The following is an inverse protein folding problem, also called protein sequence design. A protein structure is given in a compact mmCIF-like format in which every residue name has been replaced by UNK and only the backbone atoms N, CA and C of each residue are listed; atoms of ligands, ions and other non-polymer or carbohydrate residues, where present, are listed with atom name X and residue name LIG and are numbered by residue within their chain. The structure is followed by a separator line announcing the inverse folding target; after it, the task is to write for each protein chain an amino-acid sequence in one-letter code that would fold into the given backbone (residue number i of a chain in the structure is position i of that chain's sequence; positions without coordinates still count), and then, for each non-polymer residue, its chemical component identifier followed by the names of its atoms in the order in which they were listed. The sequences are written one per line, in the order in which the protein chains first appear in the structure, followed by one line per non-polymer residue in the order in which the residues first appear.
data_IF_210420842522
#
_entry.id   IF_210420842522
#
_cell.length_a   1.000
_cell.length_b   1.000
_cell.length_c   1.000
_cell.angle_alpha   90.00
_cell.angle_beta   90.00
_cell.angle_gamma   90.00
#
_symmetry.space_group_name_H-M   'P 1'
#
loop_
_entity.id
_entity.type
_entity.pdbx_description
1 polymer ?
#
# COMPACT_ATOMS: atom_id res chain seq x y z
N UNK A 1 7.88 -16.60 -22.72
CA UNK A 1 8.14 -15.49 -23.29
C UNK A 1 9.16 -14.57 -22.24
N UNK A 2 9.90 -14.15 -22.92
CA UNK A 2 11.45 -13.44 -21.87
C UNK A 2 10.87 -12.52 -21.06
N UNK A 3 11.69 -13.30 -19.79
CA UNK A 3 11.85 -12.16 -18.59
C UNK A 3 12.36 -10.96 -19.20
N UNK A 4 12.95 -10.57 -20.06
CA UNK A 4 13.64 -9.15 -20.37
C UNK A 4 12.77 -8.12 -20.72
N UNK A 5 11.70 -8.05 -20.76
CA UNK A 5 10.25 -7.43 -21.00
C UNK A 5 9.86 -6.79 -20.40
N UNK A 6 9.44 -7.81 -18.95
CA UNK A 6 8.76 -7.52 -17.79
C UNK A 6 9.02 -5.90 -17.00
N UNK A 7 10.25 -5.76 -16.59
CA UNK A 7 10.88 -4.43 -16.23
C UNK A 7 10.37 -3.34 -16.78
N UNK A 8 10.52 -2.96 -18.36
CA UNK A 8 10.04 -2.02 -19.05
C UNK A 8 8.80 -1.53 -18.95
N UNK A 9 7.66 -2.87 -18.93
CA UNK A 9 6.55 -3.01 -18.80
C UNK A 9 6.00 -2.57 -17.44
N UNK A 10 6.38 -2.87 -16.83
CA UNK A 10 5.73 -2.37 -14.72
C UNK A 10 6.25 -0.86 -14.71
N UNK A 11 7.88 -0.34 -15.14
CA UNK A 11 8.38 1.46 -15.42
C UNK A 11 6.91 1.83 -16.19
N UNK A 12 6.35 1.34 -17.38
CA UNK A 12 5.55 2.60 -18.31
C UNK A 12 3.88 2.39 -17.22
N UNK A 13 3.55 1.33 -16.74
CA UNK A 13 2.24 1.43 -16.04
C UNK A 13 2.92 2.65 -15.27
N UNK A 14 3.42 2.38 -14.44
CA UNK A 14 4.00 3.19 -13.38
C UNK A 14 4.13 4.89 -13.61
N UNK A 15 4.31 4.83 -14.80
CA UNK A 15 4.87 6.39 -15.32
C UNK A 15 3.29 6.62 -15.75
N UNK A 16 2.52 5.80 -16.23
CA UNK A 16 1.04 6.03 -16.94
C UNK A 16 0.41 6.50 -16.07
N UNK A 17 0.52 5.84 -14.77
CA UNK A 17 -0.17 6.07 -13.88
C UNK A 17 0.00 7.61 -13.04
N UNK A 18 0.74 8.12 -13.18
CA UNK A 18 1.53 9.28 -12.41
C UNK A 18 1.18 10.23 -13.32
N UNK A 19 1.09 10.11 -14.97
CA UNK A 19 0.51 10.94 -15.81
C UNK A 19 -0.92 10.83 -15.42
N UNK A 20 -1.78 9.91 -15.14
CA UNK A 20 -2.78 10.15 -14.89
C UNK A 20 -3.38 10.95 -13.65
N UNK A 21 -2.78 10.32 -12.30
CA UNK A 21 -2.82 11.26 -11.48
C UNK A 21 -2.70 13.02 -11.57
N UNK A 22 -1.39 13.00 -12.12
CA UNK A 22 -1.40 14.29 -12.40
C UNK A 22 -2.61 15.08 -13.36
N UNK A 23 -3.09 14.76 -14.13
CA UNK A 23 -4.12 15.53 -15.08
C UNK A 23 -5.59 15.42 -13.96
N UNK A 24 -5.68 14.22 -13.61
CA UNK A 24 -7.09 14.28 -12.35
C UNK A 24 -6.93 14.33 -11.17
N UNK A 25 -5.77 15.22 -10.65
CA UNK A 25 -5.59 15.34 -9.28
C UNK A 25 -6.71 16.08 -8.31
N UNK A 26 -7.22 16.82 -8.98
CA UNK A 26 -8.52 17.79 -8.21
C UNK A 26 -9.35 16.44 -7.46
N UNK A 27 -9.96 15.65 -8.76
CA UNK A 27 -10.76 14.48 -8.59
C UNK A 27 -10.58 13.73 -7.09
N UNK A 28 -9.42 13.00 -7.52
CA UNK A 28 -8.90 11.96 -6.95
C UNK A 28 -8.37 12.36 -5.64
N UNK A 29 -8.04 13.86 -5.38
CA UNK A 29 -7.73 14.36 -4.08
C UNK A 29 -9.30 14.55 -3.37
N UNK A 30 -10.00 14.59 -4.48
CA UNK A 30 -11.26 14.93 -3.36
C UNK A 30 -11.91 13.67 -3.03
N UNK A 31 -11.68 12.65 -3.63
CA UNK A 31 -12.20 11.23 -3.31
C UNK A 31 -11.19 11.10 -1.76
N UNK A 32 -9.78 11.08 -1.73
CA UNK A 32 -9.31 10.32 -0.75
C UNK A 32 -9.27 11.48 0.02
N UNK A 33 -9.58 12.56 0.27
CA UNK A 33 -10.17 13.68 1.52
C UNK A 33 -11.19 13.33 2.23
N UNK A 34 -12.39 12.89 1.39
CA UNK A 34 -13.70 12.73 1.75
C UNK A 34 -13.68 11.91 2.40
N UNK A 35 -12.94 10.33 2.62
CA UNK A 35 -13.29 9.54 3.31
C UNK A 35 -12.32 9.30 4.44
N UNK A 36 -11.02 9.87 4.35
CA UNK A 36 -9.59 10.00 5.09
C UNK A 36 -10.22 10.97 6.41
N UNK A 37 -10.37 12.28 6.02
CA UNK A 37 -11.18 12.87 6.69
C UNK A 37 -11.74 12.29 8.09
N UNK A 38 -12.98 11.99 7.56
CA UNK A 38 -14.13 10.88 8.48
C UNK A 38 -12.89 10.15 9.26
N UNK A 39 -11.96 9.47 8.53
CA UNK A 39 -11.02 8.42 9.66
C UNK A 39 -10.60 9.28 10.41
N UNK A 40 -9.76 10.35 10.38
CA UNK A 40 -9.09 11.27 11.00
C UNK A 40 -9.84 11.94 11.70
N UNK A 41 -11.03 12.03 12.02
CA UNK A 41 -12.11 12.30 13.28
C UNK A 41 -12.13 11.69 13.94
N UNK A 42 -12.77 10.24 13.54
CA UNK A 42 -12.97 9.36 14.38
C UNK A 42 -11.49 8.45 15.42
N UNK A 43 -10.57 8.87 14.35
CA UNK A 43 -9.64 8.59 15.35
C UNK A 43 -8.84 9.67 16.56
N UNK A 44 -9.26 10.52 16.24
CA UNK A 44 -8.69 11.98 17.20
C UNK A 44 -10.33 11.84 18.69
N UNK A 45 -11.17 10.81 17.85
CA UNK A 45 -12.26 11.20 18.94
C UNK A 45 -11.87 9.99 19.86
N UNK A 46 -11.69 9.15 19.03
CA UNK A 46 -11.66 7.46 20.07
C UNK A 46 -10.29 8.24 20.68
N UNK A 47 -8.99 8.45 20.57
CA UNK A 47 -7.79 9.48 20.96
C UNK A 47 -8.02 10.01 22.19
N UNK A 48 -8.86 10.95 22.12
CA UNK A 48 -9.53 12.10 23.09
C UNK A 48 -10.32 11.02 24.06
N UNK A 49 -11.41 10.26 23.54
CA UNK A 49 -11.89 9.24 24.80
C UNK A 49 -11.32 8.96 25.38
N UNK A 50 -10.78 8.07 25.10
CA UNK A 50 -9.57 7.25 26.14
C UNK A 50 -8.74 8.03 27.01
N UNK A 51 -8.05 9.09 26.64
CA UNK A 51 -7.03 9.67 27.59
C UNK A 51 -7.90 10.53 28.65
N UNK A 52 -9.30 11.36 28.17
CA UNK A 52 -9.41 11.84 29.13
C UNK A 52 -11.16 11.35 30.03
N UNK A 53 -11.94 9.79 29.74
CA UNK A 53 -12.48 9.35 30.23
C UNK A 53 -11.81 8.35 30.92
N UNK A 54 -11.39 7.42 30.17
CA UNK A 54 -10.25 6.05 30.51
C UNK A 54 -9.24 5.94 31.08
N UNK A 55 -8.20 7.43 31.18
CA UNK A 55 -7.34 6.95 31.99
C UNK A 55 -6.11 6.42 30.83
N UNK A 56 -4.72 6.60 30.97
CA UNK A 56 -3.88 6.17 30.22
C UNK A 56 -3.28 5.09 30.94
N UNK A 57 -4.12 3.94 30.86
CA UNK A 57 -3.99 2.79 31.25
C UNK A 57 -3.42 1.77 29.83
N UNK A 58 -2.49 0.56 30.11
CA UNK A 58 -1.66 0.01 29.04
C UNK A 58 -2.77 -0.18 28.61
N UNK A 59 -3.89 -1.36 29.50
CA UNK A 59 -5.00 -2.24 28.91
C UNK A 59 -5.74 -1.41 28.06
N UNK A 60 -6.27 0.53 28.49
CA UNK A 60 -7.30 1.28 27.39
C UNK A 60 -6.48 1.52 26.67
N UNK A 61 -4.98 1.66 26.39
CA UNK A 61 -4.10 1.61 25.17
C UNK A 61 -4.45 0.74 23.97
N UNK A 62 -3.97 -0.48 24.72
CA UNK A 62 -4.65 -1.94 23.99
C UNK A 62 -5.84 -2.02 22.96
N UNK A 63 -6.82 -1.74 24.03
CA UNK A 63 -7.81 -1.91 23.58
C UNK A 63 -8.18 -0.95 22.06
N UNK A 64 -7.84 0.80 22.53
CA UNK A 64 -8.10 1.83 21.49
C UNK A 64 -7.28 1.17 20.46
N UNK A 65 -5.98 0.11 20.54
CA UNK A 65 -5.30 0.00 18.74
C UNK A 65 -6.25 -0.99 18.40
N UNK A 66 -6.97 -2.34 19.21
CA UNK A 66 -7.70 -3.07 18.75
C UNK A 66 -9.22 -2.31 18.35
N UNK A 67 -9.67 -1.47 18.61
CA UNK A 67 -10.84 -0.57 18.10
C UNK A 67 -10.80 0.20 16.92
N UNK A 68 -9.40 0.33 17.43
CA UNK A 68 -8.86 1.38 15.94
C UNK A 68 -8.51 0.49 14.73
N UNK A 69 -7.34 -0.43 14.64
CA UNK A 69 -7.57 -1.61 13.55
C UNK A 69 -9.14 -2.19 13.03
N UNK A 70 -9.61 -2.59 14.34
CA UNK A 70 -11.09 -3.10 13.63
C UNK A 70 -11.63 -2.10 12.63
N UNK A 71 -11.94 -0.61 12.86
CA UNK A 71 -12.67 0.40 12.03
C UNK A 71 -11.68 0.83 11.01
N UNK A 72 -10.89 1.08 11.75
CA UNK A 72 -9.81 1.28 10.01
C UNK A 72 -9.34 0.56 9.10
N UNK A 73 -9.32 -0.70 9.31
CA UNK A 73 -9.08 -1.70 7.89
C UNK A 73 -10.33 -1.41 7.26
N UNK A 74 -11.48 -1.59 7.47
CA UNK A 74 -12.63 -1.73 6.56
C UNK A 74 -12.70 -0.30 5.88
N UNK A 75 -12.50 0.73 6.50
CA UNK A 75 -12.03 2.07 5.72
C UNK A 75 -11.27 2.10 5.15
N UNK A 76 -10.29 1.58 5.10
CA UNK A 76 -9.07 2.25 4.63
C UNK A 76 -9.05 1.07 2.98
N UNK A 77 -9.64 -0.14 3.45
CA UNK A 77 -10.49 -0.91 2.08
C UNK A 77 -11.51 -0.09 1.44
N UNK A 78 -12.36 0.49 2.08
CA UNK A 78 -13.43 1.44 0.93
C UNK A 78 -12.69 2.84 0.05
N UNK A 79 -11.79 2.78 1.15
CA UNK A 79 -10.79 4.19 0.51
C UNK A 79 -9.92 3.78 -0.68
N UNK A 80 -9.67 2.91 -0.71
CA UNK A 80 -8.83 1.78 -1.85
C UNK A 80 -10.06 1.87 -3.15
N UNK A 81 -10.72 1.03 -2.05
CA UNK A 81 -12.60 0.82 -3.38
C UNK A 81 -12.59 1.74 -4.06
N UNK A 82 -13.08 3.19 -3.82
CA UNK A 82 -13.67 4.50 -4.39
C UNK A 82 -12.73 5.09 -5.01
N UNK A 83 -11.04 4.93 -4.42
CA UNK A 83 -10.23 5.37 -5.66
C UNK A 83 -9.76 4.41 -6.98
N UNK A 84 -10.20 3.34 -6.48
CA UNK A 84 -10.06 2.36 -7.91
C UNK A 84 -11.38 2.85 -8.55
N UNK A 85 -12.04 2.67 -8.21
CA UNK A 85 -13.34 2.94 -9.49
C UNK A 85 -13.22 4.57 -9.87
N UNK A 86 -12.59 5.26 -9.28
CA UNK A 86 -12.62 6.99 -9.76
C UNK A 86 -11.33 6.59 -10.61
N UNK A 87 -10.19 5.51 -10.32
CA UNK A 87 -9.46 5.44 -11.42
C UNK A 87 -10.01 4.78 -13.21
N UNK A 88 -10.88 3.70 -12.78
CA UNK A 88 -11.40 3.06 -13.89
C UNK A 88 -12.32 4.15 -14.45
N UNK A 89 -12.74 5.36 -13.70
CA UNK A 89 -13.72 6.51 -14.18
C UNK A 89 -12.31 6.85 -15.19
N UNK A 90 -11.59 7.65 -15.03
CA UNK A 90 -10.55 8.41 -15.63
C UNK A 90 -9.72 7.51 -16.67
N UNK A 91 -9.58 6.15 -17.03
CA UNK A 91 -8.89 5.53 -18.00
C UNK A 91 -10.52 5.45 -18.88
N UNK A 92 -11.26 5.51 -18.43
CA UNK A 92 -12.65 5.17 -19.77
C UNK A 92 -12.80 6.91 -20.20
N UNK A 93 -11.85 8.21 -19.50
CA UNK A 93 -12.33 9.54 -19.69
C UNK A 93 -13.98 9.76 -19.86
N UNK A 94 -14.27 9.55 -18.45
CA UNK A 94 -14.93 9.77 -17.75
C UNK A 94 -15.15 10.91 -16.86
N UNK A 95 -16.27 11.68 -16.38
CA UNK A 95 -15.91 12.87 -15.15
C UNK A 95 -15.80 12.06 -13.65
N UNK A 96 -14.73 12.37 -13.09
CA UNK A 96 -14.62 11.65 -11.48
C UNK A 96 -15.66 12.12 -10.88
N UNK A 97 -16.86 11.30 -10.43
CA UNK A 97 -17.37 11.87 -9.09
C UNK A 97 -17.86 11.50 -8.38
N UNK A 98 -17.77 12.11 -7.56
CA UNK A 98 -17.54 11.28 -5.75
C UNK A 98 -18.62 10.70 -5.85
N UNK A 99 -20.44 10.40 -6.00
CA UNK A 99 -21.31 9.79 -5.77
C UNK A 99 -21.24 8.13 -5.86
N UNK A 100 -20.71 8.40 -7.50
CA UNK A 100 -19.97 6.98 -8.62
C UNK A 100 -19.28 6.21 -7.93
N UNK A 101 -18.17 7.19 -7.52
CA UNK A 101 -17.23 6.22 -6.68
C UNK A 101 -17.22 5.85 -5.72
N UNK A 102 -18.03 6.29 -4.42
CA UNK A 102 -18.60 5.74 -3.16
C UNK A 102 -19.43 5.22 -2.88
N UNK A 103 -20.59 4.36 -3.91
CA UNK A 103 -21.36 3.79 -4.08
C UNK A 103 -20.93 2.31 -4.40
N UNK A 104 -20.68 1.73 -3.03
CA UNK A 104 -20.88 0.25 -2.81
C UNK A 104 -22.07 -0.08 -2.40
N UNK A 105 -22.52 -1.35 -3.12
CA UNK A 105 -23.50 -2.25 -2.14
C UNK A 105 -22.86 -3.05 -0.79
N UNK A 106 -24.07 -3.12 0.05
CA UNK A 106 -23.28 -2.92 1.73
C UNK A 106 -23.03 -4.70 1.92
N UNK A 107 -23.18 -6.00 0.76
CA UNK A 107 -23.47 -7.07 0.64
C UNK A 107 -21.81 -7.35 -0.21
N UNK A 108 -21.71 -6.72 -1.14
CA UNK A 108 -20.13 -5.79 -1.60
C UNK A 108 -19.28 -5.92 -1.03
N UNK A 109 -19.63 -5.04 0.29
CA UNK A 109 -18.20 -4.91 1.16
C UNK A 109 -18.27 -5.32 2.14
N UNK A 110 -19.19 -6.48 2.46
CA UNK A 110 -18.78 -7.06 3.50
C UNK A 110 -18.01 -8.03 2.75
N UNK A 111 -18.69 -8.60 1.80
CA UNK A 111 -17.61 -9.94 0.88
C UNK A 111 -16.00 -9.63 0.46
N UNK A 112 -15.53 -8.02 0.36
CA UNK A 112 -14.48 -7.53 -0.44
C UNK A 112 -13.61 -7.57 1.14
N UNK A 113 -14.43 -7.55 2.80
CA UNK A 113 -13.43 -7.23 3.36
C UNK A 113 -12.96 -8.75 4.22
N UNK A 114 -13.92 -9.34 4.18
CA UNK A 114 -13.78 -10.54 4.66
C UNK A 114 -12.63 -11.57 3.75
N UNK A 115 -12.39 -11.33 2.14
CA UNK A 115 -11.73 -11.91 1.42
C UNK A 115 -9.78 -10.96 1.63
N UNK A 116 -10.04 -9.46 1.89
CA UNK A 116 -8.91 -9.04 1.84
C UNK A 116 -7.88 -9.60 3.53
N UNK A 117 -9.16 -9.80 4.21
CA UNK A 117 -8.61 -10.10 5.68
C UNK A 117 -7.88 -11.65 5.76
N UNK A 118 -8.99 -12.66 5.05
CA UNK A 118 -7.79 -13.71 4.41
C UNK A 118 -6.67 -13.79 3.45
N UNK A 119 -6.84 -13.30 2.32
CA UNK A 119 -5.76 -12.42 1.52
C UNK A 119 -4.25 -11.74 2.29
N UNK A 120 -4.97 -10.36 3.23
CA UNK A 120 -3.76 -10.18 3.49
C UNK A 120 -3.19 -10.88 4.86
N UNK A 121 -4.12 -11.78 5.60
CA UNK A 121 -3.13 -12.92 6.30
C UNK A 121 -2.25 -13.62 5.29
N UNK A 122 -2.87 -14.53 4.64
CA UNK A 122 -2.00 -15.05 3.45
C UNK A 122 -0.74 -14.11 2.88
N UNK A 123 -0.71 -13.07 2.61
CA UNK A 123 0.05 -12.33 2.27
C UNK A 123 1.47 -11.77 3.23
N UNK A 124 0.85 -11.22 4.70
CA UNK A 124 1.42 -10.68 5.79
C UNK A 124 2.30 -12.13 6.11
N UNK A 125 1.82 -13.42 5.78
CA UNK A 125 3.11 -14.88 6.07
C UNK A 125 4.35 -14.95 5.23
N UNK A 126 3.57 -14.06 4.02
CA UNK A 126 4.46 -14.45 2.80
C UNK A 126 5.12 -12.75 2.80
N UNK A 127 4.92 -11.95 3.38
CA UNK A 127 5.88 -10.87 3.52
C UNK A 127 6.98 -11.13 4.47
N UNK A 128 6.14 -11.66 5.60
CA UNK A 128 7.30 -11.90 6.93
C UNK A 128 8.38 -12.54 6.52
N UNK A 129 7.66 -14.30 5.63
CA UNK A 129 9.16 -15.50 5.23
C UNK A 129 10.10 -14.37 4.34
N UNK A 130 9.58 -13.57 3.42
CA UNK A 130 10.29 -12.64 2.69
C UNK A 130 11.44 -11.49 3.39
N UNK A 131 10.89 -11.10 4.81
CA UNK A 131 12.06 -10.31 4.93
C UNK A 131 12.69 -11.07 6.36
N UNK A 132 12.00 -11.98 6.72
CA UNK A 132 13.26 -13.22 7.50
C UNK A 132 14.25 -13.50 6.73
N UNK A 133 14.15 -14.11 5.13
CA UNK A 133 15.40 -14.48 4.22
C UNK A 133 16.29 -13.15 3.75
N UNK A 134 15.34 -12.19 4.03
CA UNK A 134 16.32 -11.03 2.94
C UNK A 134 16.94 -10.09 4.29
N UNK A 135 16.51 -9.97 5.78
CA UNK A 135 16.87 -8.96 6.52
C UNK A 135 17.42 -10.04 7.54
N UNK A 136 17.40 -11.26 8.03
CA UNK A 136 18.28 -11.80 9.00
C UNK A 136 19.81 -12.10 8.15
N UNK A 137 19.85 -12.43 6.85
CA UNK A 137 21.69 -13.00 6.52
C UNK A 137 22.26 -11.20 6.72
N UNK A 138 21.50 -10.36 6.38
CA UNK A 138 21.62 -8.62 6.35
C UNK A 138 22.30 -8.57 7.46
N UNK A 139 21.36 -8.73 8.94
CA UNK A 139 22.14 -8.56 10.34
C UNK A 139 23.26 -9.37 10.52
N UNK A 140 23.27 -10.71 9.93
CA UNK A 140 24.17 -11.77 10.42
C UNK A 140 25.21 -11.02 10.12
N UNK A 141 25.49 -10.37 8.48
CA UNK A 141 26.17 -9.73 8.01
C UNK A 141 27.25 -8.46 8.49
N UNK A 142 26.19 -7.98 8.93
CA UNK A 142 26.08 -6.91 9.83
C UNK A 142 26.92 -6.29 11.35
N UNK A 143 26.51 -7.86 12.21
CA UNK A 143 27.38 -7.81 13.04
C UNK A 143 28.48 -8.53 13.08
N UNK A 144 28.97 -9.25 12.24
CA UNK A 144 29.93 -10.51 12.24
C UNK A 144 31.07 -9.19 11.33
N UNK A 145 30.52 -8.29 10.44
CA UNK A 145 31.79 -7.17 9.67
C UNK A 145 31.81 -5.79 10.69
N UNK A 146 30.83 -5.86 11.27
CA UNK A 146 31.00 -5.12 12.23
C UNK A 146 32.43 -5.32 13.30
N UNK A 147 32.02 -6.38 13.79
CA UNK A 147 32.80 -7.44 15.02
C UNK A 147 34.23 -7.55 14.09
N UNK A 148 33.93 -7.77 13.16
CA UNK A 148 35.66 -7.98 12.18
C UNK A 148 36.62 -6.90 12.50
N UNK A 149 35.52 -5.76 12.06
CA UNK A 149 36.20 -4.17 11.78
C UNK A 149 36.74 -3.75 13.39
N UNK A 150 36.22 -4.05 14.28
CA UNK A 150 36.29 -3.45 15.47
C UNK A 150 37.45 -4.37 15.76
N UNK A 151 37.60 -4.87 15.88
CA UNK A 151 39.08 -5.65 16.65
C UNK A 151 40.65 -5.04 16.02
N UNK A 152 40.04 -4.46 14.57
CA UNK A 152 41.32 -3.59 13.89
C UNK A 152 41.55 -2.32 13.66
N UNK A 153 41.98 -1.78 14.77
CA UNK A 153 42.48 -0.11 15.57
C UNK A 153 41.66 0.55 15.47
N UNK A 154 41.99 1.74 16.22
CA UNK A 154 40.64 2.86 16.17
C UNK A 154 40.38 3.50 15.23
N UNK A 155 41.36 3.72 13.99
CA UNK A 155 40.60 4.42 12.74
C UNK A 155 39.78 3.57 12.26
N UNK A 156 40.31 2.48 11.54
CA UNK A 156 38.87 1.13 11.46
C UNK A 156 37.58 1.06 12.19
N UNK A 157 37.55 1.82 13.73
CA UNK A 157 36.26 1.47 14.89
C UNK A 157 35.23 2.37 14.16
N UNK A 158 35.60 3.33 12.77
CA UNK A 158 34.53 4.39 12.99
C UNK A 158 34.09 3.73 11.55
N UNK A 159 35.34 3.17 11.02
CA UNK A 159 34.21 2.35 9.63
C UNK A 159 33.75 1.32 10.09
N UNK A 160 33.73 0.92 10.85
CA UNK A 160 32.69 -0.32 11.35
C UNK A 160 31.07 0.37 11.49
N UNK A 161 31.15 1.09 12.55
CA UNK A 161 30.23 2.31 12.36
C UNK A 161 29.16 2.58 11.18
N UNK A 162 30.19 3.30 10.60
CA UNK A 162 29.87 3.49 8.82
C UNK A 162 29.24 2.52 8.31
N UNK A 163 29.50 0.92 8.44
CA UNK A 163 29.08 -0.05 7.97
C UNK A 163 28.05 -0.71 8.27
N UNK A 164 27.73 -0.78 9.25
CA UNK A 164 26.76 -1.12 10.68
C UNK A 164 25.53 0.00 10.09
N UNK A 165 25.85 0.79 9.84
CA UNK A 165 25.04 2.27 9.56
C UNK A 165 24.26 2.11 8.33
N UNK A 166 25.08 1.72 7.30
CA UNK A 166 24.39 1.33 6.02
C UNK A 166 23.73 0.32 5.81
N UNK A 167 24.06 -0.86 6.69
CA UNK A 167 23.19 -2.54 6.45
C UNK A 167 22.30 -2.08 7.13
N UNK A 168 22.14 -1.44 8.26
CA UNK A 168 20.78 -0.90 8.84
C UNK A 168 19.65 -0.15 8.41
N UNK A 169 20.25 1.07 7.50
CA UNK A 169 19.87 1.57 6.71
C UNK A 169 19.20 0.94 5.70
N UNK A 170 19.95 0.09 4.75
CA UNK A 170 19.23 -0.84 3.70
C UNK A 170 18.28 -2.06 4.39
N UNK A 171 18.61 -2.89 5.61
CA UNK A 171 17.37 -3.37 6.34
C UNK A 171 15.99 -2.35 6.12
N UNK A 172 16.13 -1.47 7.24
CA UNK A 172 14.93 -0.68 6.96
C UNK A 172 14.70 0.06 6.02
N UNK A 173 15.20 -0.02 4.37
CA UNK A 173 14.41 0.24 3.19
C UNK A 173 13.63 -1.15 2.88
N UNK A 174 14.48 -2.04 2.81
CA UNK A 174 13.91 -3.29 2.98
C UNK A 174 12.57 -3.75 3.74
N UNK A 175 12.61 -3.66 4.63
CA UNK A 175 11.11 -3.05 5.33
C UNK A 175 10.31 -2.40 5.11
N UNK A 176 10.58 -1.04 4.21
CA UNK A 176 9.38 -0.14 4.26
C UNK A 176 9.05 -0.85 2.56
N UNK A 177 9.66 -1.12 1.67
CA UNK A 177 9.28 -1.63 0.43
C UNK A 177 8.61 -3.51 0.56
N UNK A 178 8.87 -4.19 1.83
CA UNK A 178 8.05 -5.14 1.88
C UNK A 178 6.65 -4.41 2.59
N UNK A 179 6.42 -3.77 3.03
CA UNK A 179 5.55 -3.05 3.58
C UNK A 179 4.44 -2.19 2.55
N UNK A 180 5.19 -1.99 2.13
CA UNK A 180 4.55 -1.11 0.24
C UNK A 180 4.17 -2.18 -0.27
N UNK A 181 4.98 -3.33 -0.72
CA UNK A 181 4.50 -4.45 -1.89
C UNK A 181 3.43 -5.24 -0.99
N UNK A 182 3.14 -5.89 0.68
CA UNK A 182 2.09 -6.03 1.01
C UNK A 182 0.82 -5.37 0.62
N UNK A 183 0.64 -4.00 1.14
CA UNK A 183 -0.30 -3.01 1.03
C UNK A 183 -0.43 -2.91 -0.73
N UNK A 184 0.53 -2.71 -1.91
CA UNK A 184 0.13 -3.26 -3.03
C UNK A 184 -0.76 -4.25 -3.43
N UNK A 185 -0.43 -5.68 -3.13
CA UNK A 185 -0.90 -6.48 -3.20
C UNK A 185 -2.11 -6.75 -2.38
N UNK A 186 -2.45 -6.29 -1.57
CA UNK A 186 -4.12 -6.08 -0.94
C UNK A 186 -5.07 -5.08 -1.82
N UNK A 187 -4.23 -4.30 -2.19
CA UNK A 187 -4.85 -3.27 -3.25
C UNK A 187 -5.17 -3.84 -4.46
N UNK A 188 -4.17 -4.51 -5.07
CA UNK A 188 -4.65 -5.37 -6.31
C UNK A 188 -5.52 -6.65 -6.02
N UNK A 189 -5.43 -7.21 -4.98
CA UNK A 189 -6.41 -8.06 -4.70
C UNK A 189 -7.97 -7.40 -4.39
N UNK A 190 -7.95 -6.05 -4.01
CA UNK A 190 -9.43 -5.39 -4.11
C UNK A 190 -10.36 -5.57 -5.07
N UNK A 191 -9.08 -4.96 -6.29
CA UNK A 191 -9.51 -4.38 -7.58
C UNK A 191 -10.36 -5.73 -8.37
N UNK A 192 -10.55 -7.04 -8.28
CA UNK A 192 -12.04 -7.73 -8.71
C UNK A 192 -13.02 -7.51 -7.70
N UNK A 193 -12.97 -7.11 -6.86
CA UNK A 193 -14.58 -6.78 -6.00
C UNK A 193 -15.17 -5.12 -6.43
N UNK A 194 -13.93 -4.71 -6.68
CA UNK A 194 -13.96 -2.84 -6.96
C UNK A 194 -14.69 -2.68 -8.31
N UNK A 195 -14.01 -3.31 -9.43
CA UNK A 195 -14.02 -3.05 -10.70
C UNK A 195 -14.83 -3.83 -11.45
N UNK A 196 -14.63 -5.25 -11.32
CA UNK A 196 -15.57 -6.45 -11.63
C UNK A 196 -16.93 -6.99 -11.46
N UNK A 197 -17.90 -6.57 -12.33
CA UNK A 197 -19.33 -6.59 -11.38
C UNK A 197 -19.76 -8.36 -11.12
N UNK A 198 -19.10 -9.29 -10.83
CA UNK A 198 -19.18 -10.05 -10.81
C UNK A 198 -19.70 -11.12 -9.58
N UNK A 199 -20.38 -12.11 -9.15
CA UNK A 199 -20.33 -12.35 -7.91
C UNK A 199 -19.41 -13.27 -6.94
N UNK A 200 -19.30 -13.07 -5.79
CA UNK A 200 -18.37 -12.81 -4.88
C UNK A 200 -17.38 -14.17 -5.06
N UNK A 201 -17.41 -15.32 -5.35
CA UNK A 201 -17.25 -16.47 -5.20
C UNK A 201 -16.13 -16.78 -6.45
N UNK A 202 -17.08 -15.78 -7.54
CA UNK A 202 -15.91 -15.95 -8.72
C UNK A 202 -14.84 -14.48 -9.09
N UNK A 203 -15.35 -13.57 -8.16
CA UNK A 203 -14.15 -12.63 -7.88
C UNK A 203 -13.29 -12.65 -7.35
N UNK A 204 -13.06 -13.77 -5.95
CA UNK A 204 -12.40 -13.99 -5.36
C UNK A 204 -11.72 -15.23 -6.45
N UNK A 205 -12.52 -16.13 -6.56
CA UNK A 205 -11.02 -17.00 -7.70
C UNK A 205 -10.26 -15.86 -9.19
N UNK A 206 -11.09 -15.45 -9.68
CA UNK A 206 -10.40 -14.61 -10.48
C UNK A 206 -9.20 -13.75 -10.16
N UNK A 207 -9.38 -13.02 -8.76
CA UNK A 207 -8.08 -12.27 -8.04
C UNK A 207 -6.74 -13.39 -8.13
N UNK A 208 -7.01 -14.82 -7.52
CA UNK A 208 -6.13 -15.39 -7.74
C UNK A 208 -5.52 -16.01 -8.37
N UNK A 209 -6.12 -16.67 -9.38
CA UNK A 209 -6.08 -16.97 -10.79
C UNK A 209 -5.13 -15.61 -11.77
N UNK A 210 -5.49 -14.43 -11.30
CA UNK A 210 -4.77 -13.02 -11.67
C UNK A 210 -3.43 -13.06 -11.24
N UNK A 211 -3.32 -13.36 -9.99
CA UNK A 211 -2.10 -13.53 -9.36
C UNK A 211 -1.36 -14.77 -9.21
N UNK A 212 -1.28 -15.59 -9.79
CA UNK A 212 -0.77 -16.99 -9.72
C UNK A 212 -0.37 -17.26 -11.11
N UNK A 213 -1.20 -16.39 -12.56
CA UNK A 213 -0.62 -16.90 -13.98
C UNK A 213 0.54 -16.31 -14.37
N UNK A 214 0.48 -14.79 -13.61
CA UNK A 214 1.83 -14.15 -13.78
C UNK A 214 2.72 -13.54 -12.61
N UNK A 215 2.59 -14.73 -11.29
CA UNK A 215 3.03 -14.21 -10.42
C UNK A 215 4.51 -13.25 -9.93
N UNK A 216 5.41 -13.45 -10.89
CA UNK A 216 6.68 -12.77 -11.11
C UNK A 216 6.84 -11.48 -11.56
N UNK A 217 5.85 -11.51 -12.51
CA UNK A 217 5.25 -9.94 -12.92
C UNK A 217 4.57 -9.03 -11.64
N UNK A 218 3.61 -9.65 -11.36
CA UNK A 218 2.75 -9.05 -10.10
C UNK A 218 3.89 -8.70 -9.07
N UNK A 219 4.88 -9.91 -8.46
CA UNK A 219 5.40 -9.29 -7.79
C UNK A 219 6.54 -8.47 -7.70
N UNK A 220 7.14 -8.34 -9.12
CA UNK A 220 7.92 -7.09 -9.32
C UNK A 220 6.85 -6.06 -9.43
N UNK A 221 5.71 -5.93 -10.13
CA UNK A 221 4.56 -4.64 -9.60
C UNK A 221 4.76 -4.21 -8.57
N UNK A 222 4.45 -5.09 -7.58
CA UNK A 222 3.76 -4.63 -6.17
C UNK A 222 5.46 -4.24 -5.33
N UNK A 223 6.47 -4.83 -5.53
CA UNK A 223 7.66 -4.34 -4.72
C UNK A 223 8.34 -3.07 -5.73
N UNK A 224 7.95 -3.15 -6.93
CA UNK A 224 7.91 -1.20 -7.38
C UNK A 224 7.30 -0.13 -6.76
N UNK A 225 5.77 -0.69 -7.48
CA UNK A 225 4.81 0.38 -6.54
C UNK A 225 5.32 0.59 -5.20
N UNK A 226 5.61 -0.79 -4.16
CA UNK A 226 5.82 -0.32 -2.73
C UNK A 226 7.47 0.31 -2.24
N UNK A 227 8.38 0.12 -3.47
CA UNK A 227 9.51 1.21 -2.97
C UNK A 227 9.21 2.70 -3.53
N UNK A 228 8.60 2.72 -4.29
CA UNK A 228 8.09 3.90 -4.58
C UNK A 228 7.31 4.74 -3.52
N UNK A 229 5.99 4.19 -3.20
CA UNK A 229 5.11 4.22 -2.30
C UNK A 229 6.25 4.31 -0.79
N UNK A 230 6.75 3.74 -0.21
CA UNK A 230 7.40 3.39 0.88
C UNK A 230 8.41 4.63 1.43
N UNK A 231 9.31 4.38 0.33
CA UNK A 231 10.19 5.76 -0.44
C UNK A 231 9.08 6.92 0.08
N UNK A 232 8.56 7.56 -0.93
CA UNK A 232 7.66 8.57 -0.87
C UNK A 232 6.91 9.19 0.75
N UNK A 233 6.53 8.17 1.22
CA UNK A 233 5.92 8.04 3.02
C UNK A 233 6.64 8.32 3.21
N UNK A 234 8.14 7.63 3.80
CA UNK A 234 9.04 7.59 4.87
C UNK A 234 9.53 9.30 4.15
N UNK A 235 9.90 9.60 3.37
CA UNK A 235 10.51 11.27 2.94
C UNK A 235 9.19 11.69 3.36
N UNK A 236 8.01 11.78 3.20
CA UNK A 236 7.16 13.37 3.35
C UNK A 236 6.98 13.28 4.88
N UNK A 237 6.55 11.76 5.40
CA UNK A 237 5.83 12.01 6.80
C UNK A 237 7.31 12.00 7.85
N UNK A 238 8.38 11.32 7.22
CA UNK A 238 9.41 11.19 8.26
C UNK A 238 10.34 13.13 8.15
N UNK A 239 10.29 13.82 6.97
CA UNK A 239 10.87 15.49 6.93
C UNK A 239 9.66 15.98 7.51
N UNK A 240 7.96 15.81 7.08
CA UNK A 240 7.14 16.80 8.07
C UNK A 240 7.84 17.05 9.64
N UNK A 241 7.13 14.94 10.50
CA UNK A 241 7.63 14.90 11.89
C UNK A 241 8.81 15.95 12.19
N UNK A 242 9.72 15.51 11.85
CA UNK A 242 11.05 15.63 11.93
C UNK A 242 11.12 17.34 11.96
N UNK A 243 10.85 18.28 10.98
CA UNK A 243 10.26 19.76 10.54
C UNK A 243 9.40 20.12 12.21
N UNK A 244 8.65 19.61 12.59
CA UNK A 244 7.73 19.81 13.57
C UNK A 244 8.21 19.78 14.72
N UNK A 245 9.35 18.68 15.13
CA UNK A 245 9.88 18.52 16.19
C UNK A 245 11.06 19.62 16.05
N UNK A 246 11.53 20.23 15.25
CA UNK A 246 12.46 21.41 14.93
C UNK A 246 12.11 22.23 15.62
N UNK A 247 11.05 22.49 14.69
CA UNK A 247 10.14 24.36 15.18
C UNK A 247 9.65 23.72 16.94
N UNK A 248 9.23 22.89 17.02
CA UNK A 248 8.81 22.38 18.61
C UNK A 248 10.70 23.01 19.25
N UNK A 249 11.23 22.01 19.36
CA UNK A 249 12.51 22.45 20.05
C UNK A 249 13.01 23.88 19.52
N UNK A 250 12.87 24.59 18.70
CA UNK A 250 13.57 25.71 18.48
C UNK A 250 12.89 26.89 18.89
N UNK A 251 11.64 26.93 18.96
CA UNK A 251 10.47 27.85 19.77
C UNK A 251 10.83 27.30 21.33
N UNK A 252 10.90 26.48 21.90
CA UNK A 252 10.22 25.62 23.16
C UNK A 252 9.14 25.89 23.38
N UNK A 253 8.16 25.53 22.47
CA UNK A 253 6.58 25.47 22.30
C UNK A 253 6.41 24.51 23.61
N UNK A 254 5.68 24.49 24.21
CA UNK A 254 4.68 23.72 25.22
C UNK A 254 3.32 23.22 25.00
N UNK A 255 3.39 22.31 23.46
CA UNK A 255 2.25 22.06 22.99
C UNK A 255 1.72 21.11 23.55
N UNK A 256 0.35 21.16 23.85
CA UNK A 256 -0.20 20.28 24.97
C UNK A 256 -0.85 19.18 24.35
N UNK A 257 -0.54 18.06 24.78
CA UNK A 257 -0.77 16.45 23.95
C UNK A 257 -1.79 16.47 23.45
N UNK A 258 -2.47 17.09 23.57
CA UNK A 258 -4.22 17.16 22.42
C UNK A 258 -3.66 17.66 21.33
N UNK A 259 -2.87 19.01 21.63
CA UNK A 259 -2.74 19.83 19.76
C UNK A 259 -1.49 18.75 19.40
N UNK A 260 -0.67 18.18 20.06
CA UNK A 260 0.49 17.21 18.98
C UNK A 260 0.09 16.34 18.32
N UNK A 261 -1.04 15.46 18.93
CA UNK A 261 -1.87 14.20 18.05
C UNK A 261 -2.97 14.48 17.50
N UNK A 262 -3.55 15.70 17.29
CA UNK A 262 -4.40 16.37 16.36
C UNK A 262 -3.11 16.38 14.86
N UNK A 263 -2.41 17.57 15.38
CA UNK A 263 -1.22 18.04 14.44
C UNK A 263 -0.80 16.46 13.63
N UNK A 264 -0.20 15.63 14.56
CA UNK A 264 0.12 14.22 13.80
C UNK A 264 -0.53 13.61 13.13
N UNK A 265 -1.99 13.37 13.43
CA UNK A 265 -2.65 12.81 12.96
C UNK A 265 -3.05 13.59 11.45
N UNK A 266 -3.47 15.04 11.68
CA UNK A 266 -3.53 16.12 10.37
C UNK A 266 -2.29 15.67 9.07
N UNK A 267 -0.97 15.33 9.82
CA UNK A 267 -0.24 15.80 8.82
C UNK A 267 -0.10 13.99 8.25
N UNK A 268 -0.06 13.12 9.20
CA UNK A 268 -0.19 11.70 8.35
C UNK A 268 -1.22 11.51 7.83
N UNK A 269 -2.81 11.57 8.01
CA UNK A 269 -3.87 11.85 7.16
C UNK A 269 -3.65 12.87 5.95
N UNK A 270 -2.97 13.99 5.93
CA UNK A 270 -2.93 14.66 4.70
C UNK A 270 -1.86 14.41 3.61
N UNK A 271 -0.74 13.61 4.41
CA UNK A 271 -0.09 12.98 3.41
C UNK A 271 -0.75 11.55 2.98
N UNK A 272 -1.23 11.10 3.31
CA UNK A 272 -2.11 9.73 3.34
C UNK A 272 -3.11 10.14 1.90
N UNK A 273 -3.65 11.27 2.02
CA UNK A 273 -4.62 11.82 1.27
C UNK A 273 -3.63 12.10 -0.03
N UNK A 274 -2.30 12.32 -0.66
CA UNK A 274 -1.60 12.53 -1.48
C UNK A 274 -1.11 11.65 -1.96
N UNK A 275 -0.70 10.06 -0.94
CA UNK A 275 -0.08 9.15 -1.66
C UNK A 275 -1.09 7.89 -2.02
N UNK A 276 -2.30 8.05 -1.21
CA UNK A 276 -2.53 6.63 -1.47
C UNK A 276 -3.56 6.55 -2.95
N UNK A 277 -3.38 7.56 -3.34
CA UNK A 277 -4.52 7.67 -5.66
C UNK A 277 -3.39 7.37 -6.21
N UNK A 278 -2.40 7.19 -6.10
CA UNK A 278 -1.03 6.96 -7.39
C UNK A 278 -1.56 5.31 -6.83
N UNK A 279 -1.13 4.91 -5.60
CA UNK A 279 -1.17 3.03 -5.39
C UNK A 279 -2.19 2.23 -6.26
N UNK A 280 -3.79 2.81 -5.45
CA UNK A 280 -4.85 2.57 -6.70
C UNK A 280 -5.02 2.60 -7.58
N UNK A 281 -4.16 3.76 -8.21
CA UNK A 281 -4.40 3.85 -9.47
C UNK A 281 -3.48 2.81 -10.48
N UNK A 282 -1.98 2.92 -9.82
CA UNK A 282 -1.07 1.64 -10.46
C UNK A 282 -1.78 0.29 -10.15
N UNK A 283 -2.33 -0.29 -9.30
CA UNK A 283 -3.07 -1.42 -9.07
C UNK A 283 -4.00 -1.55 -9.95
N UNK A 284 -5.10 -0.87 -10.15
CA UNK A 284 -6.35 -0.60 -11.00
C UNK A 284 -6.45 -0.99 -12.82
N UNK A 285 -4.91 -0.47 -13.00
CA UNK A 285 -4.46 -0.24 -14.43
C UNK A 285 -3.65 -1.69 -14.76
N UNK A 286 -3.00 -1.86 -13.52
CA UNK A 286 -2.20 -3.35 -13.52
C UNK A 286 -2.98 -4.43 -13.30
N UNK A 287 -4.35 -4.58 -12.98
CA UNK A 287 -5.26 -5.63 -12.91
C UNK A 287 -5.84 -5.37 -14.77
N UNK A 288 -6.56 -4.53 -15.46
CA UNK A 288 -7.39 -4.05 -16.23
C UNK A 288 -5.78 -4.65 -16.94
N UNK A 289 -4.90 -4.23 -17.07
CA UNK A 289 -4.00 -5.06 -18.55
C UNK A 289 -3.51 -6.56 -18.14
N UNK A 290 -3.63 -7.20 -16.95
CA UNK A 290 -3.57 -8.26 -17.30
C UNK A 290 -4.51 -9.47 -17.02
N UNK A 291 -5.87 -8.50 -16.49
CA UNK A 291 -7.08 -9.16 -17.19
C UNK A 291 -7.63 -9.64 -18.29
N UNK A 292 -7.61 -8.19 -19.38
CA UNK A 292 -7.47 -8.11 -20.76
C UNK A 292 -6.22 -9.12 -21.09
N UNK A 293 -5.17 -9.25 -20.96
CA UNK A 293 -4.22 -10.07 -21.73
C UNK A 293 -4.62 -11.58 -21.17
N UNK A 294 -5.31 -11.87 -20.38
CA UNK A 294 -5.93 -13.14 -20.12
C UNK A 294 -7.27 -13.51 -20.79
N UNK A 295 -8.37 -12.81 -20.85
CA UNK A 295 -9.14 -13.19 -21.84
C UNK A 295 -8.83 -12.50 -22.99
N UNK A 296 -7.66 -12.11 -23.74
CA UNK A 296 -7.14 -12.42 -25.00
C UNK A 296 -6.68 -13.82 -25.64
N UNK A 297 -6.21 -14.01 -24.33
CA UNK A 297 -5.10 -14.96 -24.79
C UNK A 297 -6.51 -16.49 -24.40
N UNK A 298 -7.60 -16.30 -23.81
CA UNK A 298 -8.64 -17.46 -23.66
C UNK A 298 -9.50 -17.45 -24.65
N UNK A 299 -9.54 -16.13 -25.11
CA UNK A 299 -10.68 -15.91 -26.58
C UNK A 299 -9.39 -16.64 -28.31
N UNK A 300 -8.63 -16.29 -27.80
CA UNK A 300 -7.31 -16.88 -28.89
C UNK A 300 -7.46 -18.47 -28.71
N UNK A 301 -7.14 -19.24 -27.42
CA UNK A 301 -7.90 -20.89 -27.46
C UNK A 301 -8.99 -21.32 -28.19
N UNK A 302 -9.95 -20.43 -27.85
CA UNK A 302 -11.47 -20.55 -28.27
C UNK A 302 -11.70 -20.89 -29.89
N UNK A 303 -11.14 -19.54 -30.45
CA UNK A 303 -10.75 -19.29 -31.78
C UNK A 303 -10.34 -20.50 -32.81
N UNK A 304 -9.08 -20.60 -31.93
CA UNK A 304 -8.06 -21.60 -32.66
C UNK A 304 -9.01 -23.24 -32.65
N UNK A 305 -9.73 -23.54 -31.48
CA UNK A 305 -10.55 -24.67 -31.28
C UNK A 305 -11.73 -24.49 -32.65
N UNK A 306 -12.41 -23.56 -32.25
CA UNK A 306 -13.24 -23.41 -33.96
C UNK A 306 -13.03 -23.55 -35.01
N UNK A 307 -11.60 -22.70 -35.41
CA UNK A 307 -10.75 -23.15 -36.84
C UNK A 307 -11.00 -24.73 -36.69
N UNK A 308 -10.29 -25.47 -36.04
CA UNK A 308 -10.35 -26.99 -36.01
C UNK A 308 -11.51 -27.77 -35.93
N UNK A 309 -12.53 -27.45 -35.80
CA UNK A 309 -14.07 -27.80 -35.74
C UNK A 309 -14.60 -27.59 -37.01
N UNK A 310 -14.11 -26.69 -37.89
CA UNK A 310 -14.60 -26.11 -38.94
C UNK A 310 -13.48 -26.44 -39.79
N UNK A 311 -12.53 -26.92 -39.79
CA UNK A 311 -11.87 -27.72 -41.01
C UNK A 311 -11.68 -29.62 -41.27
N UNK A 312 -12.50 -30.10 -39.85
CA UNK A 312 -12.47 -31.10 -39.85
C UNK A 312 -14.03 -31.79 -40.36
#
# INVERSE_FOLDING_TARGET
MNQTRALPQVLQVLDDGLRLYRRNLPGFLLVSTAVLVVIALLVLLCTTIVRTQLGTGVGWTLMLIFLLLLVLYPLTLYTFAALSRAADAALNDRPITLAAALRIGPARGCGMIIFNLLFGFIASVFAGIMSVVVSCPMFYFSLLGGALLSTVSNIVGASAGVFIGVISQISTLWSLISFGGWLASIVYALQAFALEQRPWGSAAGRSVDLLTARFGRSLLMFMGAGAIFGTLSLSFIGTLIATLLLIQDRLNLTIPPFASDAVTIALVVGTLVVLLPPLSIWMAMFHRQVALEQDGDELARRVAAWHCTVTA
#
